data_IF_778947037140
#
_entry.id   IF_778947037140
#
_cell.length_a   1.000
_cell.length_b   1.000
_cell.length_c   1.000
_cell.angle_alpha   90.00
_cell.angle_beta   90.00
_cell.angle_gamma   90.00
#
_symmetry.space_group_name_H-M   'P 1'
#
loop_
_entity.id
_entity.type
_entity.pdbx_description
1 polymer ?
2 non-polymer ?
3 non-polymer ?
4 non-polymer ?
5 non-polymer ?
6 water ?
#
# COMPACT_ATOMS: atom_id res chain seq x y z
N UNK A 14 -14.98 -6.15 18.88
CA UNK A 14 -13.90 -6.34 17.92
C UNK A 14 -13.52 -5.02 17.25
N UNK A 15 -12.92 -5.13 16.06
CA UNK A 15 -12.45 -3.96 15.35
C UNK A 15 -13.63 -3.10 14.89
N UNK A 16 -13.54 -1.79 15.14
CA UNK A 16 -14.52 -0.82 14.64
C UNK A 16 -13.91 -0.13 13.42
N UNK A 17 -14.43 -0.34 12.22
CA UNK A 17 -13.85 0.30 11.02
C UNK A 17 -13.94 1.81 11.10
N UNK A 18 -12.85 2.51 10.81
CA UNK A 18 -12.90 3.98 10.76
C UNK A 18 -13.83 4.45 9.66
N UNK A 19 -14.22 5.73 9.68
CA UNK A 19 -15.03 6.30 8.59
C UNK A 19 -14.30 6.24 7.26
N UNK A 20 -15.09 6.22 6.18
CA UNK A 20 -14.54 6.15 4.83
C UNK A 20 -13.93 7.48 4.39
N UNK A 21 -12.79 7.40 3.71
CA UNK A 21 -12.16 8.57 3.09
C UNK A 21 -12.91 8.96 1.82
N UNK A 22 -12.65 10.16 1.28
CA UNK A 22 -13.36 10.60 0.08
C UNK A 22 -12.99 9.77 -1.14
N UNK A 23 -13.98 9.54 -2.01
CA UNK A 23 -13.78 8.90 -3.31
C UNK A 23 -14.24 9.88 -4.38
N UNK A 24 -13.40 10.11 -5.38
CA UNK A 24 -13.74 11.01 -6.47
C UNK A 24 -13.89 10.22 -7.77
N UNK A 25 -14.86 10.64 -8.59
CA UNK A 25 -15.16 10.01 -9.88
C UNK A 25 -15.10 11.10 -10.95
N UNK A 26 -13.91 11.55 -11.33
CA UNK A 26 -13.81 12.68 -12.26
C UNK A 26 -14.37 12.36 -13.64
N UNK A 27 -14.95 13.37 -14.26
CA UNK A 27 -15.32 13.28 -15.66
C UNK A 27 -14.07 13.27 -16.52
N UNK A 28 -14.27 13.06 -17.83
CA UNK A 28 -13.15 13.09 -18.75
C UNK A 28 -12.48 14.45 -18.77
N UNK A 29 -13.25 15.52 -18.61
CA UNK A 29 -12.67 16.87 -18.58
C UNK A 29 -11.79 17.06 -17.34
N UNK A 30 -12.27 16.63 -16.18
CA UNK A 30 -11.48 16.74 -14.96
C UNK A 30 -10.30 15.78 -14.96
N UNK A 31 -10.42 14.66 -15.67
CA UNK A 31 -9.36 13.65 -15.70
C UNK A 31 -8.18 14.06 -16.58
N UNK A 32 -8.19 15.26 -17.15
CA UNK A 32 -7.17 15.64 -18.12
C UNK A 32 -5.79 15.77 -17.48
N UNK A 33 -5.69 16.41 -16.31
CA UNK A 33 -4.40 16.68 -15.68
C UNK A 33 -4.43 16.23 -14.24
N UNK A 34 -3.56 15.30 -13.82
CA UNK A 34 -3.58 14.87 -12.42
C UNK A 34 -3.27 15.97 -11.43
N UNK A 35 -2.24 16.79 -11.69
CA UNK A 35 -1.88 17.82 -10.72
C UNK A 35 -2.96 18.87 -10.58
N UNK A 36 -3.61 19.24 -11.69
CA UNK A 36 -4.70 20.19 -11.61
C UNK A 36 -5.86 19.61 -10.80
N UNK A 37 -6.16 18.33 -11.01
CA UNK A 37 -7.28 17.71 -10.29
C UNK A 37 -6.97 17.57 -8.81
N UNK A 38 -5.76 17.10 -8.48
CA UNK A 38 -5.37 16.97 -7.08
C UNK A 38 -5.36 18.33 -6.40
N UNK A 39 -4.90 19.36 -7.10
CA UNK A 39 -4.95 20.70 -6.54
C UNK A 39 -6.35 21.16 -6.23
N UNK A 40 -7.32 20.76 -7.06
CA UNK A 40 -8.71 21.18 -6.84
C UNK A 40 -9.37 20.40 -5.70
N UNK A 41 -9.07 19.11 -5.54
CA UNK A 41 -9.71 18.36 -4.46
C UNK A 41 -9.02 18.56 -3.12
N UNK A 42 -7.85 19.21 -3.12
CA UNK A 42 -7.08 19.39 -1.90
C UNK A 42 -7.89 19.92 -0.72
N UNK A 43 -8.80 20.89 -0.86
CA UNK A 43 -9.51 21.38 0.34
C UNK A 43 -10.20 20.29 1.14
N UNK A 44 -10.73 19.26 0.47
CA UNK A 44 -11.32 18.14 1.18
C UNK A 44 -10.27 17.07 1.50
N UNK A 45 -9.51 16.63 0.50
CA UNK A 45 -8.65 15.47 0.68
C UNK A 45 -7.54 15.74 1.71
N UNK A 46 -7.06 16.98 1.79
CA UNK A 46 -6.04 17.28 2.78
C UNK A 46 -6.55 17.09 4.20
N UNK A 47 -7.88 17.15 4.41
CA UNK A 47 -8.45 16.97 5.74
C UNK A 47 -8.65 15.51 6.12
N UNK A 48 -8.48 14.58 5.16
CA UNK A 48 -8.58 13.18 5.47
C UNK A 48 -7.26 12.44 5.27
N UNK A 49 -6.24 13.12 4.75
CA UNK A 49 -4.93 12.53 4.52
C UNK A 49 -4.82 11.69 3.25
N UNK A 50 -5.81 10.85 2.98
CA UNK A 50 -5.82 10.03 1.78
C UNK A 50 -7.15 10.24 1.07
N UNK A 51 -7.13 9.96 -0.23
CA UNK A 51 -8.38 9.92 -0.98
C UNK A 51 -8.25 8.88 -2.08
N UNK A 52 -9.40 8.44 -2.60
CA UNK A 52 -9.43 7.47 -3.68
C UNK A 52 -9.96 8.13 -4.94
N UNK A 53 -9.38 7.81 -6.10
CA UNK A 53 -9.81 8.39 -7.37
C UNK A 53 -10.15 7.25 -8.34
N UNK A 54 -11.41 7.24 -8.81
CA UNK A 54 -11.84 6.24 -9.78
C UNK A 54 -11.82 6.85 -11.18
N UNK A 55 -10.99 6.35 -12.09
CA UNK A 55 -10.93 6.92 -13.43
C UNK A 55 -12.21 6.68 -14.19
N UNK A 56 -12.43 7.38 -15.30
CA UNK A 56 -13.60 7.10 -16.13
C UNK A 56 -13.63 5.63 -16.55
N UNK A 57 -14.84 5.12 -16.78
CA UNK A 57 -15.03 3.70 -17.03
C UNK A 57 -14.20 3.22 -18.22
N UNK A 58 -14.09 4.04 -19.26
CA UNK A 58 -13.36 3.63 -20.46
C UNK A 58 -11.85 3.62 -20.28
N UNK A 59 -11.32 4.15 -19.17
CA UNK A 59 -9.88 4.23 -18.96
C UNK A 59 -9.39 2.92 -18.37
N UNK A 60 -8.75 2.09 -19.20
CA UNK A 60 -8.32 0.75 -18.80
C UNK A 60 -6.94 0.45 -19.38
N UNK A 61 -5.88 0.82 -18.67
CA UNK A 61 -4.53 0.56 -19.18
C UNK A 61 -4.21 -0.92 -19.19
N UNK A 62 -3.52 -1.40 -20.23
CA UNK A 62 -3.09 -2.80 -20.25
C UNK A 62 -1.92 -3.01 -19.31
N UNK A 63 -1.80 -4.24 -18.81
CA UNK A 63 -0.70 -4.58 -17.91
C UNK A 63 0.55 -4.88 -18.72
N UNK A 64 1.63 -4.16 -18.46
CA UNK A 64 2.79 -4.18 -19.34
C UNK A 64 4.05 -4.78 -18.73
N UNK A 65 3.96 -5.42 -17.57
CA UNK A 65 5.14 -6.08 -17.02
C UNK A 65 5.48 -7.33 -17.84
N UNK A 66 6.78 -7.63 -17.90
CA UNK A 66 7.25 -8.89 -18.47
C UNK A 66 6.95 -10.00 -17.47
N UNK A 67 5.85 -10.73 -17.70
CA UNK A 67 5.34 -11.65 -16.69
C UNK A 67 6.12 -12.95 -16.66
N UNK A 68 6.63 -13.40 -17.81
CA UNK A 68 7.30 -14.69 -17.87
C UNK A 68 8.58 -14.69 -17.03
N UNK A 69 9.34 -13.59 -17.08
CA UNK A 69 10.61 -13.50 -16.38
C UNK A 69 10.50 -12.77 -15.04
N UNK A 70 9.29 -12.41 -14.62
CA UNK A 70 9.09 -11.69 -13.37
C UNK A 70 9.31 -12.65 -12.19
N UNK A 71 10.42 -12.49 -11.49
CA UNK A 71 10.80 -13.39 -10.40
C UNK A 71 11.30 -12.56 -9.22
N UNK A 72 10.95 -12.99 -8.01
CA UNK A 72 11.29 -12.18 -6.85
C UNK A 72 11.29 -13.04 -5.60
N UNK A 73 12.01 -12.59 -4.59
CA UNK A 73 12.00 -13.22 -3.28
C UNK A 73 11.30 -12.28 -2.30
N UNK A 74 10.07 -12.58 -1.91
CA UNK A 74 9.31 -11.66 -1.06
C UNK A 74 9.85 -11.63 0.36
N UNK A 75 9.52 -10.56 1.08
CA UNK A 75 9.90 -10.48 2.47
C UNK A 75 8.90 -11.21 3.36
N UNK A 76 9.41 -11.80 4.43
CA UNK A 76 8.58 -12.55 5.37
C UNK A 76 8.05 -11.59 6.42
N UNK A 77 6.74 -11.68 6.70
CA UNK A 77 6.07 -10.82 7.67
C UNK A 77 5.39 -11.66 8.75
N UNK A 78 5.89 -11.55 9.98
CA UNK A 78 5.25 -12.18 11.15
C UNK A 78 4.31 -11.16 11.77
N UNK A 79 3.00 -11.42 11.64
CA UNK A 79 2.03 -10.37 11.95
C UNK A 79 2.15 -9.86 13.38
N UNK A 80 2.45 -10.76 14.33
CA UNK A 80 2.44 -10.40 15.74
C UNK A 80 3.84 -10.17 16.31
N UNK A 81 4.81 -9.77 15.46
CA UNK A 81 6.21 -9.70 15.92
C UNK A 81 6.41 -8.69 17.04
N UNK A 82 5.67 -7.58 17.04
CA UNK A 82 5.83 -6.63 18.14
C UNK A 82 5.21 -7.16 19.42
N UNK A 83 4.04 -7.79 19.32
CA UNK A 83 3.39 -8.36 20.50
C UNK A 83 4.25 -9.45 21.12
N UNK A 84 4.97 -10.21 20.29
CA UNK A 84 5.80 -11.30 20.78
C UNK A 84 7.07 -10.81 21.48
N UNK A 85 7.32 -9.50 21.50
CA UNK A 85 8.45 -8.97 22.27
C UNK A 85 8.21 -9.02 23.77
N UNK A 86 6.96 -9.20 24.20
CA UNK A 86 6.62 -9.25 25.62
C UNK A 86 7.27 -10.44 26.31
N UNK A 89 12.18 -15.18 27.39
CA UNK A 89 12.81 -16.35 26.77
C UNK A 89 12.58 -16.34 25.27
N UNK A 90 13.65 -16.09 24.51
CA UNK A 90 13.52 -16.08 23.05
C UNK A 90 13.32 -17.49 22.51
N UNK A 91 12.64 -17.56 21.36
CA UNK A 91 12.36 -18.85 20.74
C UNK A 91 13.64 -19.54 20.32
N UNK A 92 13.59 -20.87 20.26
CA UNK A 92 14.76 -21.65 19.89
C UNK A 92 15.11 -21.42 18.42
N UNK A 93 16.36 -21.03 18.17
CA UNK A 93 16.87 -20.75 16.82
C UNK A 93 16.04 -19.67 16.12
N UNK A 94 15.82 -18.57 16.81
CA UNK A 94 15.06 -17.47 16.22
C UNK A 94 15.88 -16.81 15.10
N UNK A 95 15.16 -16.28 14.10
CA UNK A 95 15.77 -15.80 12.89
C UNK A 95 15.79 -16.81 11.76
N UNK A 96 15.39 -18.05 12.01
CA UNK A 96 15.37 -19.13 11.04
C UNK A 96 14.02 -19.82 11.01
N UNK A 97 12.95 -19.05 11.23
CA UNK A 97 11.61 -19.65 11.30
C UNK A 97 11.14 -20.08 9.93
N UNK A 98 11.02 -19.15 9.00
CA UNK A 98 10.46 -19.41 7.68
C UNK A 98 11.57 -19.81 6.70
N UNK A 99 11.28 -20.84 5.88
CA UNK A 99 12.17 -21.21 4.80
C UNK A 99 12.04 -20.21 3.66
N UNK A 100 13.16 -19.87 3.04
CA UNK A 100 13.19 -18.79 2.05
C UNK A 100 12.71 -19.30 0.71
N UNK A 101 11.75 -18.60 0.11
CA UNK A 101 11.11 -19.01 -1.12
C UNK A 101 11.23 -17.93 -2.19
N UNK A 102 11.58 -18.34 -3.40
CA UNK A 102 11.53 -17.47 -4.57
C UNK A 102 10.31 -17.85 -5.42
N UNK A 103 9.69 -16.85 -6.04
CA UNK A 103 8.45 -17.03 -6.77
C UNK A 103 8.49 -16.34 -8.13
N UNK A 104 7.67 -16.84 -9.04
CA UNK A 104 7.18 -16.07 -10.17
C UNK A 104 5.84 -15.44 -9.80
N UNK A 105 5.36 -14.53 -10.65
CA UNK A 105 4.02 -13.98 -10.44
C UNK A 105 2.98 -15.08 -10.32
N UNK A 106 3.05 -16.09 -11.20
CA UNK A 106 2.06 -17.16 -11.18
C UNK A 106 2.20 -18.00 -9.92
N UNK A 107 3.44 -18.36 -9.55
CA UNK A 107 3.58 -19.27 -8.41
C UNK A 107 3.30 -18.54 -7.10
N UNK A 108 3.58 -17.24 -7.04
CA UNK A 108 3.16 -16.45 -5.88
C UNK A 108 1.64 -16.40 -5.78
N UNK A 109 0.96 -16.21 -6.92
CA UNK A 109 -0.49 -16.18 -6.91
C UNK A 109 -1.09 -17.48 -6.45
N UNK A 110 -0.55 -18.61 -6.92
CA UNK A 110 -1.03 -19.91 -6.47
C UNK A 110 -0.87 -20.04 -4.96
N UNK A 111 0.31 -19.68 -4.44
CA UNK A 111 0.53 -19.73 -3.00
C UNK A 111 -0.43 -18.83 -2.25
N UNK A 112 -0.63 -17.60 -2.77
CA UNK A 112 -1.45 -16.62 -2.09
C UNK A 112 -2.90 -17.06 -2.00
N UNK A 113 -3.44 -17.60 -3.10
CA UNK A 113 -4.83 -18.01 -3.11
C UNK A 113 -5.03 -19.23 -2.23
N UNK A 114 -4.11 -20.20 -2.28
CA UNK A 114 -4.21 -21.37 -1.40
C UNK A 114 -4.14 -20.97 0.07
N UNK A 115 -3.29 -20.00 0.41
CA UNK A 115 -3.23 -19.55 1.80
C UNK A 115 -4.57 -19.02 2.25
N UNK A 116 -5.18 -18.15 1.44
CA UNK A 116 -6.39 -17.47 1.85
C UNK A 116 -7.58 -18.41 1.88
N UNK A 117 -7.73 -19.25 0.86
CA UNK A 117 -8.85 -20.16 0.84
C UNK A 117 -8.74 -21.19 1.96
N UNK A 118 -7.52 -21.65 2.26
CA UNK A 118 -7.31 -22.54 3.39
C UNK A 118 -7.59 -21.83 4.72
N UNK A 119 -7.15 -20.56 4.83
CA UNK A 119 -7.31 -19.87 6.09
C UNK A 119 -8.77 -19.66 6.44
N UNK A 120 -9.57 -19.21 5.48
CA UNK A 120 -10.99 -18.93 5.74
C UNK A 120 -11.91 -20.08 5.37
N UNK A 121 -11.40 -21.13 4.73
CA UNK A 121 -12.23 -22.29 4.37
C UNK A 121 -13.37 -21.89 3.43
N UNK A 122 -13.06 -21.02 2.46
CA UNK A 122 -14.02 -20.61 1.45
C UNK A 122 -13.26 -20.06 0.26
N UNK A 123 -13.91 -19.93 -0.90
CA UNK A 123 -13.22 -19.39 -2.08
C UNK A 123 -12.75 -17.96 -1.82
N UNK A 124 -11.61 -17.59 -2.40
CA UNK A 124 -10.98 -16.33 -1.98
C UNK A 124 -11.87 -15.13 -2.28
N UNK A 125 -12.65 -15.17 -3.36
CA UNK A 125 -13.49 -14.01 -3.67
C UNK A 125 -14.74 -13.94 -2.81
N UNK A 126 -15.06 -14.96 -2.03
CA UNK A 126 -16.23 -14.94 -1.17
C UNK A 126 -15.93 -14.42 0.24
N UNK A 127 -14.68 -14.13 0.57
CA UNK A 127 -14.35 -13.69 1.93
C UNK A 127 -14.65 -12.20 2.06
N UNK A 128 -15.54 -11.81 2.98
CA UNK A 128 -15.90 -10.40 3.12
C UNK A 128 -14.67 -9.58 3.49
N UNK A 129 -14.56 -8.39 2.89
CA UNK A 129 -13.43 -7.52 3.22
C UNK A 129 -13.43 -7.15 4.70
N UNK A 130 -14.62 -7.02 5.31
CA UNK A 130 -14.71 -6.69 6.73
C UNK A 130 -14.17 -7.80 7.62
N UNK A 131 -14.31 -9.07 7.18
CA UNK A 131 -13.77 -10.18 7.95
C UNK A 131 -12.24 -10.24 7.87
N UNK A 132 -11.68 -10.08 6.67
CA UNK A 132 -10.22 -10.04 6.56
C UNK A 132 -9.66 -8.92 7.45
N UNK A 133 -10.32 -7.75 7.43
CA UNK A 133 -9.88 -6.63 8.27
C UNK A 133 -9.94 -7.00 9.75
N UNK A 134 -11.08 -7.54 10.21
CA UNK A 134 -11.21 -7.91 11.61
C UNK A 134 -10.17 -8.95 12.03
N UNK A 135 -9.93 -9.94 11.17
CA UNK A 135 -8.96 -10.98 11.50
C UNK A 135 -7.54 -10.45 11.50
N UNK A 136 -7.20 -9.59 10.54
CA UNK A 136 -5.86 -9.02 10.48
C UNK A 136 -5.50 -8.36 11.81
N UNK A 137 -6.38 -7.49 12.31
CA UNK A 137 -6.06 -6.78 13.55
C UNK A 137 -6.11 -7.70 14.76
N UNK A 138 -6.90 -8.78 14.73
CA UNK A 138 -6.81 -9.75 15.81
C UNK A 138 -5.45 -10.46 15.78
N UNK A 139 -4.97 -10.83 14.58
CA UNK A 139 -3.73 -11.59 14.48
C UNK A 139 -2.52 -10.75 14.89
N UNK A 140 -2.57 -9.45 14.62
CA UNK A 140 -1.46 -8.56 14.92
C UNK A 140 -1.20 -8.50 16.42
N UNK A 141 -2.25 -8.63 17.22
CA UNK A 141 -2.16 -8.54 18.67
C UNK A 141 -2.23 -9.90 19.36
N UNK A 142 -2.27 -11.00 18.61
CA UNK A 142 -2.47 -12.31 19.21
C UNK A 142 -1.15 -12.93 19.62
N UNK A 143 -1.06 -13.37 20.87
CA UNK A 143 0.11 -14.11 21.34
C UNK A 143 -0.07 -15.60 21.22
N UNK A 144 -1.29 -16.09 20.96
CA UNK A 144 -1.54 -17.52 20.87
C UNK A 144 -1.36 -18.06 19.46
N UNK A 145 -1.64 -17.25 18.43
CA UNK A 145 -1.57 -17.68 17.05
C UNK A 145 -0.50 -16.87 16.32
N UNK A 146 0.43 -17.56 15.66
CA UNK A 146 1.52 -16.91 14.93
C UNK A 146 1.31 -17.15 13.44
N UNK A 147 0.76 -16.14 12.77
CA UNK A 147 0.53 -16.20 11.33
C UNK A 147 1.67 -15.48 10.63
N UNK A 148 2.20 -16.11 9.60
CA UNK A 148 3.33 -15.59 8.84
C UNK A 148 2.94 -15.55 7.37
N UNK A 149 3.14 -14.40 6.73
CA UNK A 149 2.82 -14.23 5.32
C UNK A 149 4.05 -13.63 4.62
N UNK A 150 3.92 -13.42 3.32
CA UNK A 150 5.03 -12.96 2.48
C UNK A 150 4.55 -11.81 1.62
N UNK A 151 5.44 -10.84 1.35
CA UNK A 151 5.07 -9.64 0.60
C UNK A 151 6.14 -9.31 -0.42
N UNK A 152 5.76 -9.24 -1.71
CA UNK A 152 6.66 -8.80 -2.74
C UNK A 152 6.73 -7.28 -2.81
N UNK A 153 7.36 -6.66 -1.84
CA UNK A 153 7.25 -5.22 -1.68
C UNK A 153 8.53 -4.52 -2.13
N UNK A 154 8.37 -3.27 -2.55
CA UNK A 154 9.51 -2.41 -2.92
C UNK A 154 10.33 -3.03 -4.06
N UNK A 155 9.65 -3.58 -5.05
CA UNK A 155 10.30 -4.10 -6.24
C UNK A 155 10.49 -2.91 -7.22
N UNK A 156 11.74 -2.66 -7.62
CA UNK A 156 11.97 -1.51 -8.48
C UNK A 156 11.39 -1.73 -9.86
N UNK A 157 10.73 -0.70 -10.40
CA UNK A 157 10.24 -0.81 -11.77
C UNK A 157 11.36 -0.90 -12.81
N UNK A 158 12.60 -0.61 -12.44
CA UNK A 158 13.70 -0.83 -13.36
C UNK A 158 14.01 -2.31 -13.55
N UNK A 159 13.52 -3.18 -12.67
CA UNK A 159 13.80 -4.60 -12.74
C UNK A 159 13.08 -5.26 -13.92
N UNK A 160 11.76 -5.38 -13.85
CA UNK A 160 10.98 -6.04 -14.90
C UNK A 160 10.04 -5.07 -15.59
N UNK A 161 10.26 -3.78 -15.43
CA UNK A 161 9.44 -2.78 -16.09
C UNK A 161 8.30 -2.33 -15.22
N UNK A 162 7.65 -1.27 -15.68
CA UNK A 162 6.46 -0.76 -15.04
C UNK A 162 5.26 -1.62 -15.43
N UNK A 163 4.22 -1.59 -14.59
CA UNK A 163 2.94 -2.18 -14.98
C UNK A 163 2.23 -1.37 -16.04
N UNK A 164 2.57 -0.07 -16.16
CA UNK A 164 2.08 0.80 -17.22
C UNK A 164 2.97 0.67 -18.46
N UNK A 165 2.41 0.82 -19.66
CA UNK A 165 3.25 0.85 -20.86
C UNK A 165 4.07 2.13 -20.88
N UNK A 166 5.33 2.02 -21.32
CA UNK A 166 6.23 3.15 -21.44
C UNK A 166 6.89 3.12 -22.80
N UNK A 167 7.19 4.30 -23.34
CA UNK A 167 7.84 4.42 -24.64
C UNK A 167 9.34 4.28 -24.47
N UNK A 168 9.87 3.12 -24.85
CA UNK A 168 11.32 2.87 -24.93
C UNK A 168 11.51 1.59 -25.74
N UNK A 169 12.78 1.24 -25.97
CA UNK A 169 13.11 0.05 -26.72
C UNK A 169 13.02 -1.25 -25.94
N UNK A 170 12.44 -1.23 -24.74
CA UNK A 170 12.37 -2.43 -23.92
C UNK A 170 11.31 -3.40 -24.45
N UNK A 171 10.08 -2.93 -24.64
CA UNK A 171 8.98 -3.74 -25.11
C UNK A 171 8.30 -3.04 -26.29
N UNK A 172 7.27 -3.68 -26.83
CA UNK A 172 6.51 -3.15 -27.95
C UNK A 172 5.24 -2.49 -27.45
N UNK A 173 4.85 -1.40 -28.10
CA UNK A 173 3.65 -0.65 -27.75
C UNK A 173 2.69 -0.71 -28.93
N UNK A 174 1.49 -1.22 -28.67
CA UNK A 174 0.42 -1.26 -29.67
C UNK A 174 -0.23 0.12 -29.78
N UNK A 175 -0.87 0.41 -30.92
CA UNK A 175 -1.57 1.70 -31.05
C UNK A 175 -2.59 1.95 -29.94
N UNK A 176 -3.40 0.94 -29.58
CA UNK A 176 -4.36 1.10 -28.50
C UNK A 176 -3.69 1.31 -27.15
N UNK A 177 -2.39 1.02 -27.05
CA UNK A 177 -1.63 1.18 -25.83
C UNK A 177 -1.02 2.58 -25.67
N UNK A 178 -0.85 3.31 -26.78
CA UNK A 178 -0.03 4.51 -26.76
C UNK A 178 -0.66 5.62 -25.90
N UNK A 179 -1.99 5.73 -25.91
CA UNK A 179 -2.64 6.72 -25.06
C UNK A 179 -2.27 6.52 -23.59
N UNK A 180 -2.09 5.28 -23.16
CA UNK A 180 -1.74 5.04 -21.77
C UNK A 180 -0.26 5.29 -21.52
N UNK A 181 0.59 5.02 -22.50
CA UNK A 181 2.00 5.35 -22.38
C UNK A 181 2.20 6.85 -22.22
N UNK A 182 1.31 7.67 -22.78
CA UNK A 182 1.43 9.12 -22.78
C UNK A 182 0.57 9.80 -21.73
N UNK A 183 -0.29 9.06 -21.04
CA UNK A 183 -1.22 9.65 -20.08
C UNK A 183 -0.52 10.30 -18.91
N UNK A 184 -1.05 11.43 -18.46
CA UNK A 184 -0.56 12.04 -17.24
C UNK A 184 -0.77 11.21 -15.99
N UNK A 185 -1.70 10.24 -16.03
CA UNK A 185 -1.97 9.36 -14.90
C UNK A 185 -1.13 8.10 -14.92
N UNK A 186 -0.35 7.88 -15.97
CA UNK A 186 0.69 6.87 -15.97
C UNK A 186 1.75 7.29 -14.95
N UNK A 187 2.00 6.43 -13.95
CA UNK A 187 2.87 6.84 -12.85
C UNK A 187 4.30 7.13 -13.29
N UNK A 188 4.69 6.68 -14.48
CA UNK A 188 6.02 7.03 -15.00
C UNK A 188 6.09 8.46 -15.52
N UNK A 189 4.94 9.12 -15.69
CA UNK A 189 4.89 10.47 -16.22
C UNK A 189 4.55 11.50 -15.16
N UNK A 190 4.61 11.12 -13.89
CA UNK A 190 4.36 12.07 -12.83
C UNK A 190 5.63 12.89 -12.57
N UNK A 191 5.50 14.15 -12.18
CA UNK A 191 6.70 14.95 -11.86
C UNK A 191 7.31 14.48 -10.54
N UNK A 192 8.64 14.32 -10.54
CA UNK A 192 9.32 13.77 -9.38
C UNK A 192 10.50 14.63 -8.92
N UNK A 193 10.84 15.70 -9.63
CA UNK A 193 12.01 16.52 -9.30
C UNK A 193 11.56 17.69 -8.43
N UNK A 194 12.02 17.70 -7.18
CA UNK A 194 11.77 18.81 -6.29
C UNK A 194 12.68 19.98 -6.62
N UNK A 195 12.14 21.20 -6.57
CA UNK A 195 12.93 22.39 -6.82
C UNK A 195 13.93 22.61 -5.68
N UNK A 196 15.19 22.83 -6.03
CA UNK A 196 16.22 23.09 -5.04
C UNK A 196 17.41 23.75 -5.73
N UNK A 197 18.17 24.52 -4.96
CA UNK A 197 19.37 25.16 -5.47
C UNK A 197 20.41 24.09 -5.77
N UNK A 198 20.89 24.07 -7.01
CA UNK A 198 21.89 23.09 -7.44
C UNK A 198 22.60 23.54 -8.70
N UNK A 208 16.16 6.01 -8.21
CA UNK A 208 15.19 5.72 -7.17
C UNK A 208 13.92 6.57 -7.36
N UNK A 209 14.02 7.62 -8.17
CA UNK A 209 12.90 8.50 -8.50
C UNK A 209 12.04 7.87 -9.59
N UNK A 210 11.71 6.59 -9.42
CA UNK A 210 10.95 5.82 -10.40
C UNK A 210 9.82 5.13 -9.63
N UNK A 211 8.83 4.55 -10.29
CA UNK A 211 7.80 3.84 -9.55
C UNK A 211 8.30 2.53 -8.96
N UNK A 212 7.60 2.08 -7.92
CA UNK A 212 7.92 0.84 -7.25
C UNK A 212 6.70 -0.06 -7.26
N UNK A 213 6.94 -1.38 -7.22
CA UNK A 213 5.90 -2.39 -7.37
C UNK A 213 5.71 -3.18 -6.08
N UNK A 214 4.47 -3.65 -5.88
CA UNK A 214 4.08 -4.36 -4.65
C UNK A 214 3.18 -5.52 -5.06
N UNK A 215 3.65 -6.76 -4.83
CA UNK A 215 2.86 -7.97 -5.12
C UNK A 215 2.34 -8.48 -3.78
N UNK A 216 1.04 -8.37 -3.57
CA UNK A 216 0.47 -8.62 -2.27
C UNK A 216 -0.20 -9.99 -2.18
N UNK A 217 -0.36 -10.46 -0.94
CA UNK A 217 -1.21 -11.61 -0.62
C UNK A 217 -2.02 -11.23 0.60
N UNK A 218 -3.04 -12.04 0.92
CA UNK A 218 -3.85 -11.79 2.10
C UNK A 218 -2.98 -11.57 3.33
N UNK A 219 -3.22 -10.46 4.05
CA UNK A 219 -2.63 -10.06 5.32
C UNK A 219 -1.26 -9.41 5.16
N UNK A 220 -0.64 -9.43 3.98
CA UNK A 220 0.59 -8.66 3.81
C UNK A 220 0.29 -7.18 4.02
N UNK A 221 1.27 -6.44 4.56
CA UNK A 221 0.89 -5.14 5.11
C UNK A 221 2.03 -4.13 5.01
N UNK A 222 1.67 -2.86 5.20
CA UNK A 222 2.62 -1.76 5.32
C UNK A 222 2.25 -0.98 6.57
N UNK A 223 3.24 -0.67 7.41
CA UNK A 223 2.91 -0.05 8.68
C UNK A 223 2.88 1.46 8.56
N UNK A 224 2.53 2.14 9.67
CA UNK A 224 2.31 3.58 9.64
C UNK A 224 3.57 4.32 9.25
N UNK A 225 3.46 5.21 8.27
CA UNK A 225 4.62 6.00 7.84
C UNK A 225 4.17 7.22 7.06
N UNK A 226 5.11 8.18 6.93
CA UNK A 226 4.99 9.25 5.95
C UNK A 226 6.11 9.10 4.92
N UNK A 227 5.96 9.79 3.80
CA UNK A 227 6.95 9.69 2.74
C UNK A 227 8.15 10.56 3.06
N UNK A 228 9.30 10.17 2.49
CA UNK A 228 10.48 11.02 2.59
C UNK A 228 10.20 12.42 2.06
N UNK A 229 10.75 13.42 2.74
CA UNK A 229 10.56 14.84 2.38
C UNK A 229 9.09 15.26 2.45
N UNK A 230 8.29 14.52 3.22
CA UNK A 230 6.84 14.77 3.33
C UNK A 230 6.15 14.80 1.97
N UNK A 231 6.63 13.99 1.03
CA UNK A 231 6.14 14.03 -0.34
C UNK A 231 4.71 13.51 -0.44
N UNK A 232 3.98 14.01 -1.45
CA UNK A 232 2.80 13.32 -1.96
C UNK A 232 3.19 11.94 -2.46
N UNK A 233 2.23 11.00 -2.44
CA UNK A 233 2.42 9.76 -3.18
C UNK A 233 1.13 9.41 -3.89
N UNK A 234 1.27 8.70 -5.00
CA UNK A 234 0.11 8.19 -5.73
C UNK A 234 0.34 6.70 -5.99
N UNK A 235 -0.76 5.94 -5.96
CA UNK A 235 -0.71 4.49 -5.82
C UNK A 235 -1.80 3.93 -6.70
N UNK A 236 -1.45 3.00 -7.59
CA UNK A 236 -2.41 2.44 -8.52
C UNK A 236 -2.47 0.93 -8.33
N UNK A 237 -3.68 0.38 -8.24
CA UNK A 237 -3.85 -1.07 -8.14
C UNK A 237 -4.14 -1.61 -9.54
N UNK A 238 -3.14 -2.29 -10.13
CA UNK A 238 -3.29 -2.76 -11.50
C UNK A 238 -4.34 -3.86 -11.61
N UNK A 239 -4.29 -4.83 -10.71
CA UNK A 239 -5.24 -5.94 -10.75
C UNK A 239 -5.23 -6.65 -9.41
N UNK A 240 -6.25 -7.46 -9.19
CA UNK A 240 -6.29 -8.33 -8.02
C UNK A 240 -7.30 -7.89 -6.98
N UNK A 241 -7.18 -8.51 -5.81
CA UNK A 241 -8.07 -8.24 -4.68
C UNK A 241 -7.70 -6.89 -4.06
N UNK A 242 -8.62 -6.28 -3.30
CA UNK A 242 -8.39 -4.90 -2.84
C UNK A 242 -7.23 -4.76 -1.88
N UNK A 243 -6.76 -3.52 -1.78
CA UNK A 243 -5.76 -3.08 -0.81
C UNK A 243 -6.49 -2.17 0.18
N UNK A 244 -6.48 -2.55 1.46
CA UNK A 244 -7.20 -1.78 2.49
C UNK A 244 -6.26 -0.74 3.08
N UNK A 245 -6.73 0.50 3.18
CA UNK A 245 -5.92 1.65 3.60
C UNK A 245 -6.47 2.32 4.85
N UNK A 246 -5.58 2.90 5.64
CA UNK A 246 -5.94 3.82 6.72
C UNK A 246 -5.09 5.06 6.55
N UNK A 247 -5.68 6.23 6.76
CA UNK A 247 -4.95 7.48 6.59
C UNK A 247 -5.25 8.44 7.71
N UNK A 248 -4.28 9.30 8.01
CA UNK A 248 -4.42 10.32 9.04
C UNK A 248 -4.08 11.66 8.40
N UNK A 249 -4.91 12.69 8.56
CA UNK A 249 -4.58 14.00 7.97
C UNK A 249 -3.33 14.57 8.61
N UNK A 250 -2.64 15.43 7.85
CA UNK A 250 -1.35 15.96 8.30
C UNK A 250 -1.47 16.82 9.55
N UNK A 251 -2.63 17.46 9.76
CA UNK A 251 -2.74 18.27 10.97
C UNK A 251 -2.71 17.43 12.24
N UNK A 252 -2.89 16.11 12.14
CA UNK A 252 -2.83 15.21 13.28
C UNK A 252 -1.52 14.42 13.36
N UNK A 253 -0.55 14.75 12.50
CA UNK A 253 0.70 14.00 12.49
C UNK A 253 1.39 13.99 13.85
N UNK A 254 1.49 15.15 14.50
CA UNK A 254 2.17 15.18 15.80
C UNK A 254 1.44 14.38 16.86
N UNK A 255 0.11 14.38 16.83
CA UNK A 255 -0.64 13.62 17.82
C UNK A 255 -0.42 12.12 17.63
N UNK A 256 -0.39 11.67 16.38
CA UNK A 256 -0.10 10.25 16.12
C UNK A 256 1.28 9.89 16.62
N UNK A 257 2.28 10.76 16.39
CA UNK A 257 3.63 10.45 16.83
C UNK A 257 3.71 10.37 18.35
N UNK A 258 2.98 11.24 19.05
CA UNK A 258 2.96 11.17 20.50
C UNK A 258 2.29 9.89 20.99
N UNK A 259 1.21 9.45 20.34
CA UNK A 259 0.57 8.21 20.75
C UNK A 259 1.51 7.03 20.51
N UNK A 260 2.22 7.04 19.37
CA UNK A 260 3.18 6.00 19.05
C UNK A 260 4.24 5.88 20.13
N UNK A 261 4.92 6.98 20.45
CA UNK A 261 5.97 6.94 21.46
C UNK A 261 5.43 6.44 22.79
N UNK A 262 4.22 6.87 23.17
CA UNK A 262 3.65 6.45 24.43
C UNK A 262 3.43 4.94 24.48
N UNK A 263 2.99 4.35 23.37
CA UNK A 263 2.59 2.95 23.34
C UNK A 263 3.53 2.04 22.59
N UNK A 264 4.56 2.58 21.93
CA UNK A 264 5.52 1.73 21.24
C UNK A 264 6.40 0.99 22.24
N UNK A 265 6.96 -0.15 21.84
CA UNK A 265 7.90 -0.86 22.72
C UNK A 265 9.01 0.05 23.21
N UNK A 266 9.38 -0.12 24.49
CA UNK A 266 10.39 0.74 25.09
C UNK A 266 11.73 0.63 24.38
N UNK A 267 12.07 -0.55 23.86
CA UNK A 267 13.35 -0.71 23.17
C UNK A 267 13.43 0.14 21.91
N UNK A 268 12.29 0.42 21.27
CA UNK A 268 12.28 1.20 20.03
C UNK A 268 11.93 2.66 20.26
N UNK A 269 11.72 3.08 21.51
CA UNK A 269 11.19 4.42 21.76
C UNK A 269 12.17 5.50 21.35
N UNK A 270 13.46 5.26 21.54
CA UNK A 270 14.50 6.23 21.23
C UNK A 270 14.91 6.22 19.77
N UNK A 271 14.34 5.36 18.94
CA UNK A 271 14.80 5.27 17.56
C UNK A 271 14.34 6.47 16.75
N UNK A 272 15.16 6.94 15.81
CA UNK A 272 14.71 8.00 14.89
C UNK A 272 13.54 7.51 14.04
N UNK A 273 12.74 8.49 13.59
CA UNK A 273 11.49 8.19 12.88
C UNK A 273 11.72 7.29 11.66
N UNK A 274 12.81 7.51 10.92
CA UNK A 274 13.03 6.76 9.68
C UNK A 274 13.19 5.27 9.95
N UNK A 275 13.75 4.89 11.10
CA UNK A 275 13.84 3.48 11.49
C UNK A 275 12.59 3.03 12.24
N UNK A 276 12.07 3.89 13.12
CA UNK A 276 10.88 3.51 13.87
C UNK A 276 9.73 3.14 12.94
N UNK A 277 9.58 3.85 11.82
CA UNK A 277 8.43 3.55 10.97
C UNK A 277 8.64 2.30 10.10
N UNK A 278 9.73 1.54 10.33
CA UNK A 278 9.80 0.17 9.84
C UNK A 278 8.96 -0.79 10.68
N UNK A 279 8.63 -0.42 11.92
CA UNK A 279 7.93 -1.34 12.82
C UNK A 279 6.82 -0.62 13.58
N UNK A 280 6.25 0.43 12.99
CA UNK A 280 5.16 1.17 13.65
C UNK A 280 3.82 0.61 13.21
N UNK A 281 3.52 -0.61 13.66
CA UNK A 281 2.20 -1.18 13.45
C UNK A 281 1.35 -0.83 14.66
N UNK A 282 0.16 -0.29 14.39
CA UNK A 282 -0.74 0.09 15.48
C UNK A 282 -2.18 0.05 15.00
N UNK A 283 -3.02 -0.59 15.80
CA UNK A 283 -4.44 -0.69 15.51
C UNK A 283 -5.06 0.68 15.35
N UNK A 284 -5.77 0.96 14.25
CA UNK A 284 -6.43 2.27 14.11
C UNK A 284 -7.34 2.63 15.28
N UNK A 285 -7.94 1.64 15.96
CA UNK A 285 -8.83 1.96 17.08
C UNK A 285 -8.06 2.57 18.25
N UNK A 286 -6.83 2.15 18.48
CA UNK A 286 -6.03 2.74 19.54
C UNK A 286 -5.78 4.23 19.26
N UNK A 287 -5.47 4.58 18.01
CA UNK A 287 -5.27 5.98 17.66
C UNK A 287 -6.56 6.76 17.81
N UNK A 288 -7.68 6.16 17.36
CA UNK A 288 -8.97 6.83 17.49
C UNK A 288 -9.35 7.05 18.95
N UNK A 289 -9.05 6.07 19.81
CA UNK A 289 -9.33 6.23 21.24
C UNK A 289 -8.54 7.37 21.84
N UNK A 290 -7.42 7.74 21.24
CA UNK A 290 -6.61 8.87 21.71
C UNK A 290 -6.89 10.16 20.96
N UNK A 291 -7.99 10.22 20.21
CA UNK A 291 -8.38 11.45 19.55
C UNK A 291 -7.77 11.70 18.19
N UNK A 292 -7.04 10.75 17.64
CA UNK A 292 -6.45 10.91 16.31
C UNK A 292 -7.50 10.58 15.26
N UNK A 293 -7.79 11.47 14.31
CA UNK A 293 -8.72 11.11 13.22
C UNK A 293 -8.11 10.10 12.26
N UNK A 294 -8.86 9.05 11.92
CA UNK A 294 -8.40 8.03 10.98
C UNK A 294 -9.50 7.77 9.97
N UNK A 295 -9.14 7.68 8.69
CA UNK A 295 -10.08 7.32 7.64
C UNK A 295 -9.62 6.04 6.94
N UNK A 296 -10.56 5.31 6.35
CA UNK A 296 -10.21 4.05 5.71
C UNK A 296 -10.69 4.04 4.26
N UNK A 297 -10.17 3.09 3.48
CA UNK A 297 -10.78 2.78 2.18
C UNK A 297 -10.30 1.42 1.71
N UNK A 298 -11.16 0.75 0.93
CA UNK A 298 -10.75 -0.41 0.16
C UNK A 298 -10.44 0.06 -1.26
N UNK A 299 -9.18 -0.01 -1.65
CA UNK A 299 -8.79 0.36 -3.02
C UNK A 299 -8.97 -0.85 -3.93
N UNK A 300 -9.86 -0.75 -4.92
CA UNK A 300 -10.11 -1.88 -5.81
C UNK A 300 -9.29 -1.75 -7.09
N UNK A 301 -9.20 -2.85 -7.83
CA UNK A 301 -8.41 -2.85 -9.04
C UNK A 301 -8.87 -1.75 -9.98
N UNK A 302 -7.91 -1.04 -10.54
CA UNK A 302 -8.18 0.08 -11.41
C UNK A 302 -8.37 1.42 -10.72
N UNK A 303 -8.21 1.50 -9.39
CA UNK A 303 -8.40 2.75 -8.67
C UNK A 303 -7.07 3.29 -8.16
N UNK A 304 -6.98 4.61 -8.05
CA UNK A 304 -5.83 5.31 -7.48
C UNK A 304 -6.09 5.69 -6.03
N UNK A 305 -5.04 5.71 -5.22
CA UNK A 305 -5.08 6.33 -3.90
C UNK A 305 -3.97 7.38 -3.86
N UNK A 306 -4.33 8.59 -3.44
CA UNK A 306 -3.37 9.68 -3.29
C UNK A 306 -3.17 9.94 -1.81
N UNK A 307 -1.92 10.10 -1.39
CA UNK A 307 -1.62 10.47 -0.01
C UNK A 307 -1.04 11.88 -0.03
N UNK A 308 -1.47 12.67 0.91
CA UNK A 308 -1.11 14.08 0.94
C UNK A 308 0.13 14.31 1.81
N UNK A 309 0.78 15.47 1.70
CA UNK A 309 2.05 15.68 2.42
C UNK A 309 1.89 15.49 3.93
N UNK A 310 2.76 14.64 4.50
CA UNK A 310 2.82 14.35 5.94
C UNK A 310 1.55 13.66 6.45
N UNK A 311 0.84 12.98 5.56
CA UNK A 311 -0.34 12.18 5.92
C UNK A 311 0.13 10.76 6.24
N UNK A 312 0.09 10.39 7.52
CA UNK A 312 0.46 9.04 7.90
C UNK A 312 -0.51 8.04 7.30
N UNK A 313 0.01 6.90 6.86
CA UNK A 313 -0.87 5.88 6.31
C UNK A 313 -0.29 4.48 6.55
N UNK A 314 -1.19 3.50 6.51
CA UNK A 314 -0.83 2.10 6.70
C UNK A 314 -1.91 1.27 6.02
N UNK A 315 -1.69 -0.03 5.95
CA UNK A 315 -2.74 -0.85 5.34
C UNK A 315 -2.29 -2.28 5.14
N UNK A 316 -3.17 -3.04 4.50
CA UNK A 316 -2.87 -4.44 4.26
C UNK A 316 -3.63 -4.88 3.02
N UNK A 317 -3.22 -6.01 2.45
CA UNK A 317 -3.84 -6.53 1.23
C UNK A 317 -4.86 -7.61 1.56
N UNK A 318 -6.00 -7.56 0.85
CA UNK A 318 -7.08 -8.53 1.00
C UNK A 318 -6.75 -9.88 0.39
N UNK A 319 -5.80 -9.89 -0.55
CA UNK A 319 -5.46 -11.10 -1.27
C UNK A 319 -4.47 -10.78 -2.36
N UNK A 320 -4.31 -11.72 -3.29
CA UNK A 320 -3.35 -11.58 -4.38
C UNK A 320 -3.64 -10.34 -5.22
N UNK A 321 -2.67 -9.44 -5.33
CA UNK A 321 -2.86 -8.22 -6.12
C UNK A 321 -1.51 -7.66 -6.55
N UNK A 322 -1.57 -6.56 -7.31
CA UNK A 322 -0.39 -5.98 -7.93
C UNK A 322 -0.58 -4.47 -7.95
N UNK A 323 0.28 -3.74 -7.24
CA UNK A 323 0.16 -2.30 -7.10
C UNK A 323 1.46 -1.62 -7.53
N UNK A 324 1.34 -0.34 -7.90
CA UNK A 324 2.50 0.46 -8.30
C UNK A 324 2.37 1.84 -7.65
N UNK A 325 3.48 2.36 -7.14
CA UNK A 325 3.42 3.63 -6.42
C UNK A 325 4.60 4.50 -6.80
N UNK A 326 4.41 5.83 -6.71
CA UNK A 326 5.52 6.76 -6.91
C UNK A 326 5.30 7.99 -6.04
N UNK A 327 6.40 8.56 -5.57
CA UNK A 327 6.34 9.82 -4.84
C UNK A 327 6.45 10.94 -5.87
N UNK A 328 5.60 11.96 -5.75
CA UNK A 328 5.63 13.04 -6.73
C UNK A 328 5.63 14.39 -6.03
N UNK A 329 6.02 15.40 -6.79
CA UNK A 329 6.15 16.77 -6.30
C UNK A 329 5.24 17.69 -7.07
N UNK A 330 4.81 18.78 -6.41
CA UNK A 330 3.92 19.74 -7.01
C UNK A 330 4.63 21.07 -7.24
#
# INVERSE_FOLDING_TARGET
HNMAGVGPGGYAAEFVPPPECPVFEPSWEEFTDPLSFIGRIRPLAEKTGICKIRPPKDWQPPFACEVKSFRFTPRVQRLNELEAMTRVRPREAFGFEQAVREYTLQSFGEMADNFKSDYFNMPVHMVPTELVEKEFWRLVSSIEEDVIVEYGADISSKDFGSGFPVKDGRRKILPEEEEYALSGWNLNNMPVLEQSVLAHINVDISGMKVPWLYVGMCFSSFCWHIEDHWSYSINYLHWGEPKTWYGVPSHAAEQLEEVMRELAPELFESQPDLLHQLVTIMNPNVLMEHGVPVYRTNQCAGEFVVTFPRAYHSGFNQGYNFAEAVNFCT
#
